data_IF_207387258754
#
_entry.id   IF_207387258754
#
_cell.length_a   1.000
_cell.length_b   1.000
_cell.length_c   1.000
_cell.angle_alpha   90.00
_cell.angle_beta   90.00
_cell.angle_gamma   90.00
#
_symmetry.space_group_name_H-M   'P 1'
#
loop_
_entity.id
_entity.type
_entity.pdbx_description
1 polymer ?
#
# COMPACT_ATOMS: atom_id res chain seq x y z
N UNK A 1 -29.64 22.00 11.80
CA UNK A 1 -29.67 20.34 12.16
C UNK A 1 -28.26 20.23 11.85
N UNK A 2 -27.36 19.57 12.39
CA UNK A 2 -25.88 19.38 12.92
C UNK A 2 -25.58 19.49 11.54
N UNK A 3 -24.45 20.24 10.74
CA UNK A 3 -23.72 20.12 9.62
C UNK A 3 -23.31 18.30 9.61
N UNK A 4 -23.33 17.49 8.80
CA UNK A 4 -22.56 16.96 8.69
C UNK A 4 -21.08 16.86 8.46
N UNK A 5 -20.20 17.10 9.51
CA UNK A 5 -19.18 17.46 8.44
C UNK A 5 -18.34 16.44 8.05
N UNK A 6 -18.27 15.84 6.83
CA UNK A 6 -17.82 15.39 5.99
C UNK A 6 -16.67 15.10 6.46
N UNK A 7 -16.23 14.14 7.13
CA UNK A 7 -14.65 13.71 7.75
C UNK A 7 -13.66 13.42 6.49
N UNK A 8 -13.00 14.36 6.16
CA UNK A 8 -12.27 13.87 5.00
C UNK A 8 -11.23 12.99 5.58
N UNK A 9 -11.38 11.90 4.52
CA UNK A 9 -10.20 10.89 4.77
C UNK A 9 -8.86 10.89 4.27
N UNK A 10 -7.60 11.68 4.49
CA UNK A 10 -6.35 11.57 4.46
C UNK A 10 -5.60 9.98 4.64
N UNK A 11 -5.10 9.66 3.36
CA UNK A 11 -4.60 8.49 3.38
C UNK A 11 -3.13 8.81 3.44
N UNK A 12 -2.06 8.72 4.08
CA UNK A 12 -0.76 8.36 3.73
C UNK A 12 0.21 6.71 3.13
N UNK A 13 0.67 6.76 2.39
CA UNK A 13 0.82 5.18 1.35
C UNK A 13 2.18 5.35 1.75
N UNK A 14 2.76 4.73 2.60
CA UNK A 14 4.33 4.55 2.31
C UNK A 14 4.28 2.94 1.56
N UNK A 15 5.42 2.97 0.72
CA UNK A 15 5.33 1.75 -0.14
C UNK A 15 6.87 1.13 -0.62
N UNK A 16 7.26 0.37 -0.34
CA UNK A 16 8.62 -0.15 -0.78
C UNK A 16 8.56 -1.89 -1.54
N UNK A 17 9.73 -2.13 -1.99
CA UNK A 17 9.42 -3.45 -2.81
C UNK A 17 9.14 -5.08 -1.93
N UNK A 18 9.13 -4.77 -0.83
CA UNK A 18 8.83 -5.77 -0.14
C UNK A 18 7.26 -5.90 0.38
N UNK A 19 6.87 -4.47 1.02
CA UNK A 19 5.60 -4.04 1.64
C UNK A 19 5.05 -2.79 2.00
N UNK A 20 3.90 -2.35 1.74
CA UNK A 20 3.05 -1.24 1.98
C UNK A 20 2.70 -0.49 3.18
N UNK A 21 2.76 0.07 3.91
CA UNK A 21 2.00 1.02 4.94
C UNK A 21 1.18 1.89 4.96
N UNK A 22 -0.36 1.70 5.13
CA UNK A 22 -1.30 2.79 5.03
C UNK A 22 -1.33 3.34 6.36
N UNK A 23 -2.12 4.68 6.10
CA UNK A 23 -1.84 5.61 7.84
C UNK A 23 -2.89 6.11 7.04
N UNK A 24 -4.28 5.62 7.58
CA UNK A 24 -5.63 6.61 7.03
C UNK A 24 -6.02 7.60 8.50
N UNK A 25 -5.82 8.61 8.46
CA UNK A 25 -6.09 9.70 9.53
C UNK A 25 -7.77 10.21 9.22
N UNK A 26 -8.49 10.17 9.85
CA UNK A 26 -10.17 10.42 9.70
C UNK A 26 -10.57 10.79 11.20
N UNK A 27 -10.98 12.24 11.15
CA UNK A 27 -11.35 12.55 12.52
C UNK A 27 -11.04 12.64 13.89
N UNK A 28 -9.80 12.60 13.83
CA UNK A 28 -8.57 12.80 14.64
C UNK A 28 -8.71 11.15 15.33
N UNK A 29 -8.80 10.24 14.19
CA UNK A 29 -8.63 9.15 14.66
C UNK A 29 -7.75 8.44 13.71
N UNK A 30 -6.27 7.53 13.74
CA UNK A 30 -5.32 7.16 13.06
C UNK A 30 -5.89 5.39 12.90
N UNK A 31 -5.55 5.40 11.68
CA UNK A 31 -6.23 3.79 11.44
C UNK A 31 -4.59 3.51 10.55
N UNK A 32 -3.69 2.23 10.83
CA UNK A 32 -2.76 1.84 10.44
C UNK A 32 -2.91 0.06 9.73
N UNK A 33 -2.77 0.49 8.36
CA UNK A 33 -3.17 -1.08 7.57
C UNK A 33 -1.35 -1.15 7.29
N UNK A 34 -0.93 -2.39 7.34
CA UNK A 34 0.24 -3.10 6.29
C UNK A 34 -0.12 -4.12 5.76
N UNK A 35 0.19 -3.92 4.77
CA UNK A 35 0.10 -4.75 3.09
C UNK A 35 1.23 -5.53 2.92
N UNK A 36 1.51 -6.54 3.00
CA UNK A 36 2.75 -7.76 2.71
C UNK A 36 2.94 -7.80 1.21
N UNK A 37 3.95 -7.84 0.42
CA UNK A 37 4.03 -8.19 -0.96
C UNK A 37 3.30 -9.67 -0.35
N UNK A 38 3.31 -10.51 -1.69
CA UNK A 38 2.75 -12.08 -2.01
C UNK A 38 3.80 -12.65 -1.41
N UNK A 39 5.04 -12.24 -1.64
CA UNK A 39 6.75 -13.30 -1.04
C UNK A 39 6.70 -13.24 0.90
N UNK A 40 5.70 -11.90 1.62
CA UNK A 40 5.85 -11.84 3.31
C UNK A 40 4.31 -12.85 3.19
N UNK A 41 3.18 -12.15 2.20
CA UNK A 41 1.67 -12.44 3.09
C UNK A 41 1.67 -14.07 3.71
N UNK A 42 2.84 -14.75 2.88
CA UNK A 42 2.86 -16.44 3.37
C UNK A 42 2.88 -16.51 4.74
N UNK A 43 3.49 -15.62 5.64
CA UNK A 43 4.16 -15.64 7.08
C UNK A 43 2.80 -15.19 7.93
N UNK A 44 2.08 -14.07 7.75
CA UNK A 44 1.57 -13.65 8.16
C UNK A 44 -0.71 -13.41 8.14
N UNK A 45 -1.04 -14.12 7.43
CA UNK A 45 -2.06 -14.64 7.77
C UNK A 45 -2.23 -15.92 9.03
N UNK A 46 -2.02 -15.24 10.61
CA UNK A 46 -2.49 -15.66 11.57
C UNK A 46 -4.00 -14.87 12.20
N UNK A 47 -5.12 -15.37 11.37
CA UNK A 47 -6.05 -15.27 12.04
C UNK A 47 -6.95 -16.97 11.92
N UNK A 48 -7.05 -17.78 12.80
CA UNK A 48 -7.63 -19.43 13.47
C UNK A 48 -7.92 -19.91 12.26
N UNK A 49 -7.24 -21.09 11.73
CA UNK A 49 -8.53 -22.31 11.05
C UNK A 49 -7.02 -23.49 10.23
N UNK A 50 -7.08 -24.23 10.82
CA UNK A 50 -6.77 -25.16 10.59
C UNK A 50 -6.43 -25.42 9.10
N UNK A 51 -5.21 -25.67 8.03
CA UNK A 51 -5.51 -26.53 7.08
C UNK A 51 -3.96 -25.99 6.30
N UNK A 52 -2.85 -26.81 6.28
CA UNK A 52 -2.49 -28.29 5.95
C UNK A 52 -2.06 -28.03 4.58
N UNK A 53 -0.66 -28.84 4.35
CA UNK A 53 0.01 -28.96 3.10
C UNK A 53 1.26 -27.77 3.21
N UNK A 54 2.12 -28.12 3.82
CA UNK A 54 3.97 -27.68 3.34
C UNK A 54 3.82 -28.99 2.14
N UNK A 55 4.04 -28.23 1.05
CA UNK A 55 4.04 -29.04 -0.23
C UNK A 55 4.91 -28.41 -1.16
N UNK A 56 6.20 -28.55 -1.58
CA UNK A 56 6.84 -29.38 -2.69
C UNK A 56 7.04 -28.01 -2.92
N UNK A 57 8.69 -27.08 -2.47
CA UNK A 57 9.48 -26.50 -4.02
C UNK A 57 10.15 -27.28 -4.53
N UNK A 58 9.52 -27.86 -5.20
CA UNK A 58 10.13 -28.11 -7.04
C UNK A 58 10.91 -27.03 -7.53
N UNK A 59 12.02 -27.26 -7.75
CA UNK A 59 13.39 -26.41 -8.36
C UNK A 59 13.31 -26.66 -10.15
N UNK A 60 12.99 -25.11 -10.82
CA UNK A 60 13.22 -25.38 -11.99
C UNK A 60 13.58 -23.56 -12.37
N UNK A 61 14.60 -24.15 -12.88
CA UNK A 61 15.54 -22.84 -13.23
C UNK A 61 14.44 -22.33 -14.66
N UNK A 62 14.38 -21.03 -14.65
CA UNK A 62 13.70 -20.48 -15.49
C UNK A 62 13.62 -18.85 -15.58
N UNK A 63 14.91 -18.54 -15.37
CA UNK A 63 15.13 -17.09 -15.06
C UNK A 63 14.13 -15.92 -15.66
N UNK A 64 13.45 -16.30 -17.51
CA UNK A 64 12.77 -15.40 -17.71
C UNK A 64 11.25 -16.13 -17.09
N UNK A 65 10.89 -17.01 -16.32
CA UNK A 65 9.52 -17.31 -16.23
C UNK A 65 9.46 -16.36 -14.77
N UNK A 66 10.42 -16.26 -13.83
CA UNK A 66 10.42 -15.84 -12.24
C UNK A 66 10.29 -14.24 -12.76
N UNK A 67 10.98 -13.37 -13.66
CA UNK A 67 11.11 -12.52 -13.84
C UNK A 67 9.50 -11.44 -14.46
N UNK A 68 8.89 -12.21 -14.85
CA UNK A 68 7.89 -12.35 -15.60
C UNK A 68 6.50 -12.27 -14.37
N UNK A 69 6.80 -13.52 -13.39
CA UNK A 69 5.92 -13.80 -12.20
C UNK A 69 6.20 -12.59 -10.81
N UNK A 70 7.18 -11.97 -11.26
CA UNK A 70 7.61 -10.70 -10.36
C UNK A 70 7.05 -9.47 -10.66
N UNK A 71 7.06 -9.05 -12.08
CA UNK A 71 6.67 -8.17 -12.58
C UNK A 71 4.67 -8.58 -12.20
N UNK A 72 4.20 -9.67 -12.56
CA UNK A 72 2.80 -9.33 -11.95
C UNK A 72 2.24 -9.67 -10.68
N UNK A 73 2.92 -10.23 -9.81
CA UNK A 73 2.99 -10.05 -8.20
C UNK A 73 2.81 -8.75 -7.84
N UNK A 74 4.59 -7.75 -8.56
CA UNK A 74 4.50 -6.88 -8.45
C UNK A 74 3.31 -5.69 -8.73
N UNK A 75 2.94 -6.17 -9.76
CA UNK A 75 1.65 -4.99 -10.57
C UNK A 75 0.27 -5.63 -9.12
N UNK A 76 -0.15 -6.86 -9.11
CA UNK A 76 -1.09 -7.38 -7.81
C UNK A 76 -1.05 -6.67 -6.27
N UNK A 77 -0.31 -6.76 -6.23
CA UNK A 77 0.11 -6.07 -4.59
C UNK A 77 0.11 -4.37 -4.97
N UNK A 78 0.48 -4.14 -5.47
CA UNK A 78 0.55 -2.18 -6.15
C UNK A 78 -1.54 -2.36 -6.05
N UNK A 79 -2.02 -3.08 -7.16
CA UNK A 79 -3.45 -2.58 -6.64
C UNK A 79 -4.07 -3.18 -5.76
N UNK A 80 -3.77 -4.21 -4.49
CA UNK A 80 -4.30 -4.34 -3.62
C UNK A 80 -4.07 -3.00 -2.84
N UNK A 81 -3.05 -2.47 -2.56
CA UNK A 81 -2.56 -1.25 -2.13
C UNK A 81 -3.46 0.05 -2.66
N UNK A 82 -3.58 0.18 -3.62
CA UNK A 82 -4.82 1.65 -4.56
C UNK A 82 -5.97 0.52 -4.16
N UNK A 83 -6.60 -0.62 -4.04
CA UNK A 83 -7.93 -0.45 -3.60
C UNK A 83 -7.84 -0.53 -2.19
N UNK A 84 -7.16 -0.47 -1.29
CA UNK A 84 -7.73 -0.38 0.58
C UNK A 84 -7.52 1.35 0.40
N UNK A 85 -6.63 2.28 -0.51
CA UNK A 85 -6.60 3.75 -0.52
C UNK A 85 -7.94 4.60 -1.17
N UNK A 86 -8.30 3.64 -2.05
CA UNK A 86 -9.90 3.67 -2.91
C UNK A 86 -10.73 4.85 -2.31
N UNK A 87 -11.14 4.53 -0.89
CA UNK A 87 -11.53 5.02 0.25
C UNK A 87 -11.56 6.77 0.80
N UNK A 88 -10.08 6.62 0.41
CA UNK A 88 -9.43 8.20 0.55
C UNK A 88 -9.99 9.51 0.36
N UNK A 89 -10.21 10.52 0.26
CA UNK A 89 -10.61 11.91 -0.59
C UNK A 89 -8.83 12.25 -0.77
N UNK A 90 -8.28 12.30 -0.25
CA UNK A 90 -6.74 12.81 0.18
C UNK A 90 -5.82 11.42 0.34
N UNK A 91 -4.84 11.49 -0.40
CA UNK A 91 -3.95 10.53 -0.56
C UNK A 91 -1.76 11.32 -0.90
N UNK A 92 -1.57 11.10 -0.21
CA UNK A 92 0.02 11.27 -0.23
C UNK A 92 0.49 9.80 -0.28
N UNK A 93 1.45 10.15 -1.05
CA UNK A 93 2.49 8.89 -1.32
C UNK A 93 3.88 8.96 -1.06
N UNK A 94 4.82 7.95 -0.47
CA UNK A 94 6.27 7.50 -0.43
C UNK A 94 6.59 6.56 -0.41
N UNK A 95 8.43 6.96 -1.15
CA UNK A 95 9.02 5.33 -0.99
C UNK A 95 10.07 5.11 -1.66
N UNK A 96 10.93 4.22 -1.92
CA UNK A 96 11.73 4.25 -2.83
C UNK A 96 11.59 4.15 -4.66
N UNK A 97 12.39 4.66 -5.30
CA UNK A 97 12.10 5.53 -6.51
C UNK A 97 11.15 4.30 -7.35
N UNK A 98 11.34 3.24 -7.71
CA UNK A 98 11.19 2.28 -8.74
C UNK A 98 9.40 1.76 -7.93
N UNK A 99 9.26 1.29 -7.03
CA UNK A 99 7.67 1.34 -6.54
C UNK A 99 7.27 2.26 -6.67
N UNK A 100 7.04 3.53 -6.34
CA UNK A 100 6.10 4.74 -6.50
C UNK A 100 5.66 4.98 -7.72
N UNK A 101 6.89 4.96 -8.81
CA UNK A 101 6.16 5.33 -10.03
C UNK A 101 5.73 4.53 -10.77
N UNK A 102 5.51 3.25 -10.55
CA UNK A 102 4.30 2.24 -10.84
C UNK A 102 3.55 2.47 -10.21
N UNK A 103 3.24 2.68 -8.70
CA UNK A 103 1.89 2.96 -8.08
C UNK A 103 1.54 4.02 -8.90
N UNK A 104 2.18 5.53 -9.08
CA UNK A 104 1.74 6.67 -9.81
C UNK A 104 0.74 6.06 -10.68
N UNK A 105 1.54 5.42 -11.60
CA UNK A 105 0.96 4.88 -13.25
C UNK A 105 -0.10 4.12 -13.13
N UNK A 106 -0.76 3.42 -12.22
CA UNK A 106 -1.73 2.83 -12.16
C UNK A 106 -2.62 3.86 -11.25
N UNK A 107 -2.46 4.21 -10.61
CA UNK A 107 -3.14 5.40 -9.77
C UNK A 107 -3.95 6.10 -11.22
N UNK A 108 -3.25 6.75 -11.89
CA UNK A 108 -3.18 7.80 -13.17
C UNK A 108 -3.84 6.63 -14.30
N UNK A 109 -4.24 5.58 -14.70
CA UNK A 109 -4.59 4.74 -15.48
C UNK A 109 -6.24 4.83 -14.45
N UNK A 110 -6.27 4.53 -13.47
CA UNK A 110 -7.41 4.31 -12.96
C UNK A 110 -8.27 5.89 -12.52
N UNK A 111 -7.48 7.08 -12.58
CA UNK A 111 -7.85 7.97 -12.06
C UNK A 111 -9.63 8.68 -12.63
N UNK A 112 -10.51 7.78 -13.41
CA UNK A 112 -11.72 7.76 -13.71
C UNK A 112 -11.96 7.04 -12.59
N UNK A 113 -11.97 6.40 -11.80
CA UNK A 113 -12.55 5.38 -11.37
C UNK A 113 -12.35 5.70 -9.93
N UNK A 114 -11.34 6.60 -9.74
CA UNK A 114 -10.72 6.88 -8.05
C UNK A 114 -10.95 8.47 -7.87
N UNK A 115 -12.07 8.50 -7.03
CA UNK A 115 -12.11 10.14 -6.72
C UNK A 115 -10.70 10.66 -6.12
N UNK A 116 -9.88 9.89 -5.11
CA UNK A 116 -9.42 10.22 -4.53
C UNK A 116 -7.96 11.58 -5.31
N UNK A 117 -7.54 12.63 -4.49
CA UNK A 117 -6.49 13.41 -4.67
C UNK A 117 -5.70 12.81 -4.20
N UNK A 118 -4.45 12.57 -5.33
CA UNK A 118 -3.24 12.38 -4.46
C UNK A 118 -2.41 13.72 -4.53
N UNK A 119 -2.14 14.19 -3.15
CA UNK A 119 -1.59 15.66 -2.72
C UNK A 119 0.22 15.38 -3.03
N UNK A 120 1.13 14.59 -2.63
CA UNK A 120 2.26 14.61 -3.21
C UNK A 120 2.82 12.86 -3.48
N UNK A 121 3.76 13.36 -3.69
CA UNK A 121 4.96 11.73 -4.16
C UNK A 121 5.73 11.96 -3.69
N UNK A 122 6.50 11.73 -2.68
CA UNK A 122 7.86 11.62 -2.13
C UNK A 122 8.77 10.60 -2.36
N UNK A 123 10.21 10.40 -2.86
CA UNK A 123 10.94 9.48 -2.27
C UNK A 123 11.63 9.28 -0.99
N UNK A 124 11.35 8.31 -0.37
CA UNK A 124 11.54 8.08 0.87
C UNK A 124 12.46 6.43 1.20
N UNK A 125 13.42 6.74 1.78
CA UNK A 125 14.21 5.97 1.94
C UNK A 125 13.65 4.52 3.04
N UNK A 126 14.34 3.69 3.38
CA UNK A 126 13.25 2.45 4.14
C UNK A 126 13.09 2.98 5.31
N UNK A 127 11.73 3.15 5.58
CA UNK A 127 11.50 3.55 7.15
C UNK A 127 10.62 2.52 7.58
N UNK A 128 10.54 2.62 9.25
CA UNK A 128 10.04 2.44 10.03
C UNK A 128 8.80 2.76 10.91
N UNK A 129 7.63 1.56 10.95
CA UNK A 129 5.99 1.79 11.27
C UNK A 129 6.32 3.15 11.72
N UNK A 130 6.67 3.82 12.69
CA UNK A 130 6.54 4.70 14.02
C UNK A 130 7.00 6.00 12.80
N UNK A 131 7.92 5.59 12.57
CA UNK A 131 8.86 6.91 11.53
C UNK A 131 7.40 7.16 10.15
N UNK A 132 7.40 6.77 9.84
CA UNK A 132 6.10 6.20 8.35
C UNK A 132 4.87 7.41 9.32
N UNK A 133 4.30 6.94 10.18
CA UNK A 133 3.33 7.08 11.12
C UNK A 133 3.32 8.92 11.34
N UNK A 134 4.66 8.86 11.71
CA UNK A 134 4.80 10.80 11.49
C UNK A 134 4.93 12.10 10.75
N UNK A 135 5.60 10.80 9.56
CA UNK A 135 5.90 11.38 8.51
C UNK A 135 4.45 11.54 7.69
N UNK A 136 3.23 10.69 7.94
CA UNK A 136 1.98 11.36 7.56
C UNK A 136 1.03 12.41 8.30
N UNK A 137 1.73 12.17 9.52
CA UNK A 137 0.95 13.02 10.53
C UNK A 137 1.84 14.35 10.07
N UNK A 138 2.61 14.47 10.05
CA UNK A 138 3.31 15.90 9.80
C UNK A 138 3.05 16.43 8.51
N UNK A 139 2.88 15.66 7.14
CA UNK A 139 1.94 16.12 6.00
C UNK A 139 0.80 16.54 6.34
N UNK A 140 -0.16 15.64 6.66
CA UNK A 140 -1.39 16.48 7.41
C UNK A 140 -1.83 17.42 8.32
N UNK A 141 -0.99 17.41 9.32
CA UNK A 141 -1.35 18.23 10.51
C UNK A 141 -0.70 19.53 10.95
N UNK A 142 -0.07 19.98 9.52
CA UNK A 142 0.92 20.94 9.62
C UNK A 142 -0.02 21.67 8.71
#
# INVERSE_FOLDING_TARGET
>A
MKTAQQSIQQTGIWIDSSRAILVTLQDGKQQITEVGSVMENQIYHDHGGNRGAFMGRQHVNDEHKYEHRKKHQLHGFLEDVVNHAKNADELYVFGPAETKNELRKLIHENRMHMPMRLKAIESADKMSLNKIVAKVKKFYLH
#
